data_IF_828106411500
#
_entry.id   IF_828106411500
#
_cell.length_a   1.000
_cell.length_b   1.000
_cell.length_c   1.000
_cell.angle_alpha   90.00
_cell.angle_beta   90.00
_cell.angle_gamma   90.00
#
_symmetry.space_group_name_H-M   'P 1'
#
loop_
_entity.id
_entity.type
_entity.pdbx_description
1 polymer ?
#
# COMPACT_ATOMS: atom_id res chain seq x y z
N UNK A 1 -16.82 -25.08 17.38
CA UNK A 1 -15.27 -24.99 16.32
C UNK A 1 -15.35 -23.47 16.39
N UNK A 2 -16.25 -22.57 16.53
CA UNK A 2 -17.40 -21.11 15.64
C UNK A 2 -16.59 -20.32 16.94
N UNK A 3 -16.29 -20.41 17.71
CA UNK A 3 -15.75 -19.21 18.29
C UNK A 3 -13.69 -18.90 18.25
N UNK A 4 -13.01 -19.93 17.75
CA UNK A 4 -11.80 -19.74 17.12
C UNK A 4 -11.65 -18.82 16.23
N UNK A 5 -13.20 -18.80 14.87
CA UNK A 5 -12.97 -18.09 13.57
C UNK A 5 -12.93 -16.68 14.02
N UNK A 6 -13.02 -16.17 15.48
CA UNK A 6 -13.16 -14.94 15.36
C UNK A 6 -12.03 -14.97 15.84
N UNK A 7 -10.88 -15.26 16.40
CA UNK A 7 -9.81 -14.77 16.43
C UNK A 7 -8.93 -14.78 15.30
N UNK A 8 -9.04 -14.66 14.11
CA UNK A 8 -8.74 -14.21 12.98
C UNK A 8 -8.71 -13.01 12.65
N UNK A 9 -10.37 -12.34 12.49
CA UNK A 9 -10.26 -10.64 11.96
C UNK A 9 -9.72 -10.40 13.49
N UNK A 10 -9.66 -10.51 14.57
CA UNK A 10 -9.41 -10.03 15.78
C UNK A 10 -7.57 -10.26 16.20
N UNK A 11 -6.98 -10.83 15.19
CA UNK A 11 -5.75 -10.38 14.89
C UNK A 11 -5.27 -9.20 13.92
N UNK A 12 -5.87 -9.47 12.77
CA UNK A 12 -6.05 -7.93 12.27
C UNK A 12 -5.98 -6.65 12.83
N UNK A 13 -6.78 -6.62 13.62
CA UNK A 13 -7.69 -5.60 14.38
C UNK A 13 -6.00 -5.29 15.32
N UNK A 14 -5.44 -6.23 15.97
CA UNK A 14 -4.41 -6.12 17.06
C UNK A 14 -2.95 -5.62 15.84
N UNK A 15 -2.60 -6.31 14.58
CA UNK A 15 -2.04 -5.97 14.43
C UNK A 15 -1.97 -4.50 13.10
N UNK A 16 -2.97 -3.92 13.31
CA UNK A 16 -3.34 -2.63 12.71
C UNK A 16 -3.22 -1.57 13.93
N UNK A 17 -3.33 -1.82 15.12
CA UNK A 17 -3.32 -1.26 16.42
C UNK A 17 -2.07 -1.03 16.47
N UNK A 18 -1.10 -2.07 16.31
CA UNK A 18 0.61 -2.06 16.30
C UNK A 18 1.34 -0.83 15.43
N UNK A 19 0.08 -1.18 13.89
CA UNK A 19 0.75 -0.59 12.54
C UNK A 19 0.68 1.05 13.31
N UNK A 20 -0.43 1.35 13.63
CA UNK A 20 -1.15 2.78 14.35
C UNK A 20 0.16 3.48 15.16
N UNK A 21 -0.10 2.31 16.26
CA UNK A 21 1.44 3.24 17.45
C UNK A 21 2.72 2.95 17.02
N UNK A 22 3.36 2.25 16.18
CA UNK A 22 4.43 2.19 15.38
C UNK A 22 4.43 3.23 14.76
N UNK A 23 3.67 3.91 13.88
CA UNK A 23 3.53 5.10 12.46
C UNK A 23 3.86 6.06 13.31
N UNK A 24 3.13 6.47 14.52
CA UNK A 24 2.88 7.54 15.41
C UNK A 24 4.51 7.46 16.27
N UNK A 25 5.14 6.31 16.55
CA UNK A 25 6.41 6.96 17.46
C UNK A 25 7.68 7.35 16.09
N UNK A 26 7.60 6.33 15.14
CA UNK A 26 8.17 6.89 14.03
C UNK A 26 7.78 7.99 13.78
N UNK A 27 6.58 8.76 13.37
CA UNK A 27 6.46 10.06 13.11
C UNK A 27 7.30 11.18 14.31
N UNK A 28 7.24 10.74 15.48
CA UNK A 28 7.77 11.33 16.50
C UNK A 28 9.41 11.80 16.56
N UNK A 29 9.86 10.86 16.01
CA UNK A 29 11.63 10.87 15.63
C UNK A 29 11.65 12.62 14.82
N UNK A 30 13.52 12.90 15.14
CA UNK A 30 13.54 14.17 14.59
C UNK A 30 13.98 13.91 12.96
N UNK A 31 13.24 14.80 12.54
CA UNK A 31 13.78 15.11 11.17
C UNK A 31 14.91 15.37 10.56
N UNK A 32 15.81 16.16 11.27
CA UNK A 32 17.24 16.54 11.36
C UNK A 32 17.03 18.35 10.76
N UNK A 33 17.66 18.33 10.02
CA UNK A 33 18.06 20.13 9.66
C UNK A 33 16.94 20.43 8.60
N UNK A 34 16.59 21.98 8.47
CA UNK A 34 15.44 22.62 7.74
C UNK A 34 15.42 21.91 6.52
N UNK A 35 17.16 21.60 5.83
CA UNK A 35 17.61 21.26 4.69
C UNK A 35 16.48 19.87 4.22
N UNK A 36 16.65 19.28 5.11
CA UNK A 36 16.02 17.51 4.98
C UNK A 36 14.54 17.67 5.21
N UNK A 37 14.00 18.47 5.88
CA UNK A 37 12.49 18.95 5.94
C UNK A 37 12.02 18.92 4.83
N UNK A 38 12.80 19.70 4.52
CA UNK A 38 12.20 20.55 2.76
C UNK A 38 11.81 19.77 1.67
N UNK A 39 13.22 19.08 1.64
CA UNK A 39 13.70 17.61 0.68
C UNK A 39 12.45 16.43 0.84
N UNK A 40 12.33 16.17 2.24
CA UNK A 40 11.60 15.51 2.80
C UNK A 40 9.75 15.41 2.16
N UNK A 41 9.77 16.85 2.52
CA UNK A 41 8.13 16.85 1.86
C UNK A 41 8.16 16.77 0.84
N UNK A 42 9.26 17.23 0.08
CA UNK A 42 8.95 17.25 -1.81
C UNK A 42 8.96 15.51 -2.29
N UNK A 43 9.79 14.83 -1.44
CA UNK A 43 9.38 13.67 -1.70
C UNK A 43 8.08 12.71 -1.03
N UNK A 44 7.37 13.33 0.12
CA UNK A 44 6.45 12.97 0.33
C UNK A 44 5.13 13.77 -0.67
N UNK A 45 5.44 14.75 -0.77
CA UNK A 45 4.43 15.62 -1.81
C UNK A 45 4.10 15.05 -3.15
N UNK A 46 5.13 14.89 -4.08
CA UNK A 46 5.63 13.87 -4.90
C UNK A 46 4.94 12.28 -4.81
N UNK A 47 5.10 11.22 -3.96
CA UNK A 47 4.81 9.96 -3.92
C UNK A 47 3.02 10.39 -3.45
N UNK A 48 2.63 11.62 -2.83
CA UNK A 48 0.91 11.39 -2.61
C UNK A 48 0.66 12.06 -4.19
N UNK A 49 1.26 12.72 -5.13
CA UNK A 49 0.85 12.88 -6.38
C UNK A 49 0.45 11.81 -7.07
N UNK A 50 1.49 10.74 -7.22
CA UNK A 50 1.88 9.65 -7.91
C UNK A 50 0.49 8.71 -7.37
N UNK A 51 0.01 8.48 -6.17
CA UNK A 51 -1.25 7.48 -5.57
C UNK A 51 -2.05 8.18 -5.73
N UNK A 52 -2.48 9.46 -6.01
CA UNK A 52 -3.64 10.34 -6.76
C UNK A 52 -3.93 9.85 -8.28
N UNK A 53 -2.70 9.82 -8.89
CA UNK A 53 -3.30 9.77 -10.46
C UNK A 53 -3.51 8.25 -10.32
N UNK A 54 -2.21 7.62 -10.34
CA UNK A 54 -2.73 5.72 -9.99
C UNK A 54 -4.04 5.48 -9.45
N UNK A 55 -4.43 5.68 -8.38
CA UNK A 55 -5.68 5.60 -8.31
C UNK A 55 -7.01 5.59 -8.62
N UNK A 56 -6.67 6.96 -9.08
CA UNK A 56 -7.99 7.39 -10.36
C UNK A 56 -8.16 6.62 -11.26
N UNK A 57 -7.22 6.00 -11.82
CA UNK A 57 -7.11 4.92 -12.68
C UNK A 57 -7.66 3.24 -12.27
N UNK A 58 -7.04 3.48 -11.41
CA UNK A 58 -7.30 2.09 -10.64
C UNK A 58 -8.94 1.76 -9.99
N UNK A 59 -9.44 2.87 -9.70
CA UNK A 59 -10.73 3.37 -9.54
C UNK A 59 -11.73 2.76 -10.23
N UNK A 60 -11.66 2.95 -11.63
CA UNK A 60 -12.30 2.88 -12.88
C UNK A 60 -11.94 1.40 -13.43
N UNK A 61 -10.78 0.80 -13.09
CA UNK A 61 -10.74 -0.98 -13.38
C UNK A 61 -11.64 -1.72 -11.93
N UNK A 62 -11.14 -1.00 -11.11
CA UNK A 62 -12.11 -2.11 -10.16
C UNK A 62 -13.28 -2.10 -9.91
N UNK A 63 -13.97 -1.05 -10.28
CA UNK A 63 -15.58 -0.98 -11.23
C UNK A 63 -15.77 -1.81 -12.07
N UNK A 64 -15.01 -1.31 -13.17
CA UNK A 64 -15.23 -2.25 -14.31
C UNK A 64 -15.28 -4.07 -13.80
N UNK A 65 -14.19 -4.34 -13.52
CA UNK A 65 -13.80 -5.72 -13.19
C UNK A 65 -15.21 -6.39 -12.16
N UNK A 66 -15.35 -5.42 -11.28
CA UNK A 66 -15.98 -5.54 -10.08
C UNK A 66 -17.36 -5.99 -10.47
N UNK A 67 -18.39 -5.23 -11.64
CA UNK A 67 -19.36 -5.59 -12.49
C UNK A 67 -18.95 -6.68 -13.17
N UNK A 68 -17.78 -7.23 -14.21
CA UNK A 68 -17.77 -8.04 -14.81
C UNK A 68 -18.18 -9.80 -13.89
N UNK A 69 -16.80 -9.78 -12.97
CA UNK A 69 -16.98 -10.70 -11.90
C UNK A 69 -18.22 -10.70 -11.33
N UNK A 70 -19.09 -9.78 -10.83
CA UNK A 70 -20.24 -10.29 -10.28
C UNK A 70 -21.48 -10.52 -11.51
N UNK A 71 -21.28 -10.13 -12.86
CA UNK A 71 -22.51 -10.82 -13.72
C UNK A 71 -21.75 -12.16 -14.21
N UNK A 72 -20.94 -12.38 -14.21
CA UNK A 72 -20.07 -13.92 -14.21
C UNK A 72 -20.65 -14.45 -13.15
N UNK A 73 -20.70 -14.31 -12.08
CA UNK A 73 -20.74 -15.11 -10.90
C UNK A 73 -21.97 -15.30 -10.92
N UNK A 74 -22.81 -14.43 -11.02
CA UNK A 74 -24.54 -14.92 -11.25
C UNK A 74 -24.48 -15.94 -12.60
N UNK A 75 -24.14 -15.65 -13.40
CA UNK A 75 -24.11 -16.34 -14.68
C UNK A 75 -24.13 -17.76 -14.50
N UNK A 76 -22.77 -17.93 -13.96
CA UNK A 76 -21.95 -19.53 -13.25
C UNK A 76 -22.93 -19.98 -12.28
N UNK A 77 -23.87 -19.34 -11.83
CA UNK A 77 -24.59 -19.97 -10.57
C UNK A 77 -23.89 -20.22 -9.07
N UNK A 78 -22.71 -19.79 -9.19
CA UNK A 78 -21.81 -18.60 -8.19
C UNK A 78 -22.80 -17.73 -6.79
N UNK A 79 -22.17 -16.82 -7.10
CA UNK A 79 -22.93 -15.20 -6.59
C UNK A 79 -22.17 -13.76 -6.96
N UNK A 80 -23.09 -13.58 -7.27
CA UNK A 80 -22.39 -11.30 -7.35
C UNK A 80 -21.18 -11.16 -6.24
N UNK A 81 -21.31 -11.45 -5.08
CA UNK A 81 -20.54 -11.73 -3.97
C UNK A 81 -19.17 -11.71 -4.56
N UNK A 82 -18.76 -12.56 -5.27
CA UNK A 82 -17.76 -12.61 -6.25
C UNK A 82 -16.91 -10.96 -6.58
N UNK A 83 -17.76 -10.16 -7.09
CA UNK A 83 -17.76 -8.88 -7.30
C UNK A 83 -17.25 -7.74 -6.16
N UNK A 84 -18.19 -8.40 -5.03
CA UNK A 84 -17.71 -7.38 -3.75
C UNK A 84 -16.87 -7.52 -3.05
N UNK A 85 -16.53 -9.24 -3.19
CA UNK A 85 -14.96 -9.61 -2.49
C UNK A 85 -13.84 -8.80 -3.18
N UNK A 86 -13.66 -8.99 -4.54
CA UNK A 86 -12.95 -8.39 -5.67
C UNK A 86 -12.25 -6.89 -4.66
N UNK A 87 -14.04 -5.91 -4.57
CA UNK A 87 -13.69 -4.91 -4.08
C UNK A 87 -12.98 -4.44 -2.86
N UNK A 88 -14.11 -5.32 -2.26
CA UNK A 88 -12.69 -5.17 -0.58
C UNK A 88 -11.31 -5.87 -0.96
N UNK A 89 -10.69 -6.44 -1.41
CA UNK A 89 -9.50 -7.07 -1.46
C UNK A 89 -8.66 -5.91 -1.87
N UNK A 90 -9.23 -5.07 -3.35
CA UNK A 90 -9.04 -4.23 -3.99
C UNK A 90 -8.82 -3.11 -2.78
N UNK A 91 -9.58 -2.79 -2.14
CA UNK A 91 -9.54 -1.72 -1.34
C UNK A 91 -8.30 -1.83 0.17
N UNK A 92 -8.48 -2.73 0.57
CA UNK A 92 -7.51 -3.35 1.49
C UNK A 92 -5.98 -3.33 0.78
N UNK A 93 -6.04 -3.67 -0.18
CA UNK A 93 -4.78 -3.24 -1.01
C UNK A 93 -4.02 -1.54 -1.31
N UNK A 94 -5.19 -1.26 -1.70
CA UNK A 94 -5.07 -0.24 -1.82
C UNK A 94 -4.39 0.92 -0.65
N UNK A 95 -4.77 0.46 0.67
CA UNK A 95 -4.88 0.94 1.56
C UNK A 95 -3.36 0.59 2.33
N UNK A 96 -3.13 -0.56 1.98
CA UNK A 96 -1.69 -1.07 2.34
C UNK A 96 -0.48 -0.16 1.95
N UNK A 97 -1.36 0.05 0.44
CA UNK A 97 0.15 0.86 -0.20
C UNK A 97 -0.22 2.20 -0.07
N UNK A 98 -1.05 3.16 0.30
CA UNK A 98 -0.87 4.22 0.93
C UNK A 98 -0.45 3.90 2.07
N UNK A 99 -0.49 3.41 3.20
CA UNK A 99 -0.05 3.29 4.24
C UNK A 99 1.36 3.37 4.29
N UNK A 100 1.47 2.05 3.59
CA UNK A 100 2.98 1.83 3.40
C UNK A 100 4.06 2.77 2.52
N UNK A 101 3.23 3.95 1.56
CA UNK A 101 4.04 5.01 0.89
C UNK A 101 4.64 6.38 1.67
N UNK A 102 3.62 6.72 2.63
CA UNK A 102 3.23 7.42 4.01
C UNK A 102 4.48 7.43 4.82
N UNK A 103 4.47 6.35 5.40
CA UNK A 103 5.02 5.70 6.81
C UNK A 103 6.94 5.43 6.17
N UNK A 104 6.86 5.14 4.94
CA UNK A 104 8.00 4.78 4.40
C UNK A 104 8.55 6.29 3.91
N UNK A 105 8.08 7.12 3.38
CA UNK A 105 8.63 9.05 3.32
C UNK A 105 8.88 9.75 4.35
N UNK A 106 7.97 8.69 5.44
CA UNK A 106 8.38 9.41 6.82
C UNK A 106 9.89 9.18 7.69
N UNK A 107 9.77 7.71 7.36
CA UNK A 107 11.29 6.92 7.86
C UNK A 107 12.15 7.44 7.32
N UNK A 108 12.40 7.76 6.10
CA UNK A 108 13.51 7.67 5.25
C UNK A 108 13.78 8.91 5.75
N UNK A 109 13.83 10.38 5.96
CA UNK A 109 14.37 11.07 6.82
C UNK A 109 15.17 10.92 7.82
N UNK A 110 14.22 10.15 9.18
CA UNK A 110 14.15 10.13 10.23
C UNK A 110 15.34 9.37 10.05
N UNK A 111 15.58 7.83 9.75
CA UNK A 111 16.65 7.09 9.68
C UNK A 111 18.12 8.10 9.21
N UNK A 112 18.07 8.71 8.20
CA UNK A 112 18.79 9.86 7.65
C UNK A 112 19.73 10.48 9.09
N UNK A 113 18.65 10.98 9.39
CA UNK A 113 18.82 11.93 10.44
C UNK A 113 20.10 11.08 11.98
N UNK A 114 19.10 10.44 11.91
CA UNK A 114 19.65 9.40 13.04
C UNK A 114 20.85 8.44 12.85
N UNK A 115 21.17 8.00 11.36
CA UNK A 115 22.41 7.32 10.99
C UNK A 115 23.44 8.59 11.25
N UNK A 116 23.49 9.77 11.02
CA UNK A 116 24.64 10.56 11.49
C UNK A 116 25.44 10.53 12.78
N UNK A 117 24.25 9.89 13.85
CA UNK A 117 24.69 10.20 15.21
C UNK A 117 24.75 8.22 15.95
N UNK A 118 23.72 7.22 14.97
CA UNK A 118 24.10 6.04 15.46
C UNK A 118 24.00 4.88 14.36
N UNK A 119 24.30 4.16 13.82
CA UNK A 119 24.00 3.15 13.37
C UNK A 119 22.03 2.35 13.76
N UNK A 120 22.26 1.83 15.17
CA UNK A 120 21.68 1.32 15.51
C UNK A 120 20.46 2.09 15.68
N UNK A 121 20.55 3.25 16.37
CA UNK A 121 18.90 4.05 16.00
C UNK A 121 18.44 4.23 14.71
N UNK A 122 19.49 4.51 13.72
CA UNK A 122 19.05 4.26 12.28
C UNK A 122 17.92 3.49 11.81
N UNK A 123 18.81 1.76 12.07
CA UNK A 123 18.21 0.15 11.97
C UNK A 123 16.94 0.67 12.82
N UNK A 124 16.91 0.96 13.77
CA UNK A 124 15.50 0.58 14.29
C UNK A 124 14.20 1.40 14.38
N UNK A 125 14.75 2.98 13.63
CA UNK A 125 13.60 4.01 12.84
C UNK A 125 13.41 3.17 11.34
N UNK A 126 14.58 2.32 10.58
CA UNK A 126 14.56 1.96 9.72
C UNK A 126 13.38 1.05 9.40
N UNK A 127 13.87 -0.14 10.69
CA UNK A 127 13.25 -1.66 10.93
C UNK A 127 11.36 -1.09 11.05
N UNK A 128 11.15 -0.18 12.00
CA UNK A 128 10.13 0.02 12.79
C UNK A 128 8.81 0.37 11.26
N UNK A 129 9.89 1.76 10.17
CA UNK A 129 9.00 1.94 9.34
C UNK A 129 8.71 0.45 8.31
N UNK A 130 9.62 -0.45 8.23
CA UNK A 130 9.19 -1.63 7.25
C UNK A 130 7.89 -2.66 8.20
N UNK A 131 8.04 -2.64 9.59
CA UNK A 131 7.22 -3.55 9.98
C UNK A 131 6.20 -2.80 10.16
N UNK A 132 6.07 -1.52 9.95
CA UNK A 132 4.55 -0.77 9.95
C UNK A 132 3.82 -1.15 8.30
N UNK A 133 4.50 -1.24 7.66
CA UNK A 133 4.12 -1.54 6.45
C UNK A 133 3.69 -3.08 6.17
N UNK A 134 4.75 -3.81 6.78
CA UNK A 134 4.15 -5.21 6.59
C UNK A 134 3.12 -6.08 7.41
N UNK A 135 3.06 -5.21 8.72
CA UNK A 135 1.54 -5.77 9.36
C UNK A 135 0.84 -4.90 8.92
N UNK A 136 0.79 -3.38 8.12
CA UNK A 136 -0.17 -3.03 7.55
C UNK A 136 -1.01 -3.88 6.39
N UNK A 137 -0.43 -4.81 5.74
CA UNK A 137 -0.19 -5.43 4.82
C UNK A 137 -1.10 -6.56 5.54
N UNK A 138 -0.28 -7.59 6.20
CA UNK A 138 -0.81 -8.21 7.17
C UNK A 138 -2.32 -8.11 8.02
N UNK A 139 -2.23 -7.23 8.48
CA UNK A 139 -3.68 -6.90 9.49
C UNK A 139 -4.62 -6.57 8.31
N UNK A 140 -4.42 -5.40 7.46
CA UNK A 140 -5.70 -5.90 6.33
C UNK A 140 -6.29 -6.61 5.69
N UNK A 141 -5.45 -7.82 5.32
CA UNK A 141 -5.40 -9.08 4.52
C UNK A 141 -6.42 -9.32 5.50
N UNK A 142 -5.71 -10.11 6.60
CA UNK A 142 -6.50 -11.13 7.68
C UNK A 142 -7.75 -10.56 8.14
N UNK A 143 -7.49 -8.93 8.40
CA UNK A 143 -8.79 -8.59 8.96
C UNK A 143 -9.91 -8.70 7.35
N UNK A 144 -9.54 -8.37 6.63
CA UNK A 144 -10.99 -8.26 4.99
C UNK A 144 -11.06 -9.83 4.77
N UNK A 145 -9.78 -10.65 4.80
CA UNK A 145 -10.07 -11.82 4.31
C UNK A 145 -11.03 -12.68 5.12
N UNK A 146 -10.68 -12.66 6.62
CA UNK A 146 -11.11 -13.40 7.74
C UNK A 146 -12.78 -12.63 7.78
N UNK A 147 -13.07 -11.19 7.58
CA UNK A 147 -14.45 -11.04 8.21
C UNK A 147 -15.30 -11.59 6.74
N UNK A 148 -14.72 -11.39 5.63
CA UNK A 148 -15.35 -11.36 4.53
C UNK A 148 -15.55 -13.58 4.73
N UNK A 149 -15.14 -14.37 5.13
CA UNK A 149 -15.14 -15.56 5.75
C UNK A 149 -16.06 -15.70 6.65
N UNK A 150 -16.28 -15.21 7.65
CA UNK A 150 -17.15 -15.21 8.53
C UNK A 150 -18.51 -14.92 8.26
N UNK A 151 -18.61 -13.48 7.32
CA UNK A 151 -19.81 -13.38 6.89
C UNK A 151 -20.29 -13.96 5.66
N UNK A 152 -19.59 -15.21 5.25
CA UNK A 152 -19.97 -15.33 3.58
C UNK A 152 -20.23 -17.25 3.81
N UNK A 153 -19.94 -17.68 5.16
CA UNK A 153 -20.48 -19.03 5.81
C UNK A 153 -22.14 -18.66 6.70
N UNK A 154 -22.05 -17.88 7.03
CA UNK A 154 -23.64 -17.48 7.44
C UNK A 154 -24.46 -17.07 6.36
N UNK A 155 -24.17 -17.10 5.18
CA UNK A 155 -25.00 -16.59 3.66
C UNK A 155 -24.68 -17.97 3.25
N UNK A 156 -23.77 -18.39 2.95
CA UNK A 156 -23.61 -19.59 2.19
C UNK A 156 -23.30 -21.10 3.57
N UNK A 157 -24.03 -22.26 2.88
CA UNK A 157 -23.96 -23.57 3.67
C UNK A 157 -22.96 -23.98 3.41
N UNK A 158 -22.62 -24.18 1.96
CA UNK A 158 -21.57 -25.18 1.52
C UNK A 158 -20.19 -24.21 0.85
N UNK A 159 -19.19 -24.96 2.09
CA UNK A 159 -18.04 -24.26 1.65
C UNK A 159 -17.55 -24.28 0.35
N UNK A 160 -17.19 -25.22 -0.17
CA UNK A 160 -17.08 -24.28 -1.98
C UNK A 160 -17.12 -23.20 -2.31
N UNK A 161 -18.27 -23.02 -1.87
CA UNK A 161 -19.50 -21.45 -2.66
C UNK A 161 -18.86 -20.66 -2.34
N UNK A 162 -18.24 -20.66 -0.54
CA UNK A 162 -17.80 -19.70 0.11
C UNK A 162 -16.21 -19.35 -0.52
N UNK A 163 -15.29 -20.63 -0.73
CA UNK A 163 -14.16 -20.22 -1.23
C UNK A 163 -14.46 -19.89 -2.58
N UNK A 164 -14.80 -20.03 -3.67
CA UNK A 164 -15.14 -19.62 -5.49
C UNK A 164 -15.64 -17.96 -4.65
N UNK A 165 -16.65 -17.52 -3.96
CA UNK A 165 -16.95 -15.93 -3.27
C UNK A 165 -15.87 -15.05 -3.16
N UNK A 166 -14.89 -15.65 -1.94
CA UNK A 166 -13.78 -15.03 -1.41
C UNK A 166 -12.84 -15.20 -2.25
N UNK A 167 -12.23 -16.21 -3.34
CA UNK A 167 -11.37 -15.63 -4.25
C UNK A 167 -11.00 -14.39 -4.92
N UNK A 168 -12.39 -13.56 -5.08
CA UNK A 168 -12.73 -12.29 -5.64
C UNK A 168 -11.44 -11.62 -4.89
N UNK A 169 -11.60 -11.40 -3.53
CA UNK A 169 -10.99 -10.82 -2.86
C UNK A 169 -9.43 -11.20 -3.22
N UNK A 170 -8.53 -12.17 -3.06
CA UNK A 170 -7.25 -12.33 -3.69
C UNK A 170 -6.82 -11.35 -4.75
N UNK A 171 -7.92 -11.91 -5.82
CA UNK A 171 -8.10 -11.37 -7.16
C UNK A 171 -8.05 -10.05 -7.01
N UNK A 172 -8.51 -9.22 -6.20
CA UNK A 172 -8.64 -7.70 -6.26
C UNK A 172 -7.77 -6.93 -5.31
N UNK A 173 -6.86 -7.84 -4.48
CA UNK A 173 -5.76 -8.13 -3.98
C UNK A 173 -4.60 -7.20 -4.75
N UNK A 174 -4.72 -8.41 -5.32
CA UNK A 174 -3.46 -8.83 -6.41
C UNK A 174 -3.55 -7.86 -7.20
N UNK A 175 -4.16 -7.54 -8.46
CA UNK A 175 -4.73 -7.00 -9.52
C UNK A 175 -4.21 -5.34 -8.78
N UNK A 176 -4.48 -4.80 -7.62
CA UNK A 176 -3.98 -3.67 -7.51
C UNK A 176 -2.56 -3.72 -6.83
N UNK A 177 -2.17 -4.07 -6.37
CA UNK A 177 -0.31 -4.85 -6.11
C UNK A 177 0.09 -5.23 -7.41
N UNK A 178 -0.80 -5.64 -8.18
CA UNK A 178 0.20 -5.31 -9.41
C UNK A 178 0.94 -4.18 -10.36
N UNK A 179 -0.58 -3.60 -10.76
CA UNK A 179 -0.88 -2.18 -10.82
C UNK A 179 0.15 -1.27 -10.15
N UNK A 180 -0.47 -1.11 -9.10
CA UNK A 180 0.90 -0.47 -8.21
C UNK A 180 2.22 0.06 -8.56
N UNK A 181 2.63 -1.37 -8.75
CA UNK A 181 3.88 -2.15 -8.47
C UNK A 181 4.34 -1.61 -10.27
N UNK A 182 3.74 -1.70 -11.50
CA UNK A 182 3.97 -1.34 -12.85
C UNK A 182 3.33 0.20 -12.74
N UNK A 183 2.57 0.89 -12.42
CA UNK A 183 2.75 2.14 -11.94
C UNK A 183 3.59 2.89 -11.94
N UNK A 184 4.42 2.22 -10.53
CA UNK A 184 5.40 2.73 -10.15
C UNK A 184 6.72 3.19 -10.51
N UNK A 185 7.28 2.12 -11.34
CA UNK A 185 8.16 1.64 -12.10
C UNK A 185 7.83 2.92 -13.32
N UNK A 186 7.21 2.81 -13.97
CA UNK A 186 6.97 3.94 -15.34
C UNK A 186 7.21 5.22 -14.74
N UNK A 187 6.54 5.41 -13.24
CA UNK A 187 6.77 6.70 -12.54
C UNK A 187 7.97 7.03 -12.43
N UNK A 188 8.76 6.31 -11.92
CA UNK A 188 10.16 6.92 -11.59
C UNK A 188 10.90 6.82 -12.86
N UNK A 189 10.97 6.02 -13.74
CA UNK A 189 10.90 5.91 -15.05
C UNK A 189 11.15 7.49 -15.43
N UNK A 190 9.84 7.66 -15.62
CA UNK A 190 9.52 8.95 -16.29
C UNK A 190 9.71 10.20 -15.80
N UNK A 191 10.48 10.41 -14.23
CA UNK A 191 10.82 11.02 -13.11
C UNK A 191 12.22 11.59 -13.90
N UNK A 192 13.07 10.28 -13.62
CA UNK A 192 14.27 9.86 -13.70
C UNK A 192 15.12 10.73 -15.33
N UNK A 193 14.29 9.98 -16.44
CA UNK A 193 14.16 10.61 -17.86
C UNK A 193 14.16 12.32 -17.84
N UNK A 194 12.76 12.88 -17.37
CA UNK A 194 11.97 14.45 -17.12
C UNK A 194 13.75 15.12 -16.54
N UNK A 195 13.75 14.81 -15.06
CA UNK A 195 15.31 15.21 -14.82
C UNK A 195 16.73 15.00 -15.33
N UNK A 196 16.46 14.43 -16.23
CA UNK A 196 18.13 13.68 -17.04
C UNK A 196 18.12 14.80 -18.37
N UNK A 197 16.51 15.27 -18.84
CA UNK A 197 16.37 16.08 -19.95
C UNK A 197 16.56 17.35 -19.70
N UNK A 198 16.37 18.05 -18.99
CA UNK A 198 16.20 19.27 -17.98
C UNK A 198 17.39 19.10 -17.65
N UNK A 199 18.21 18.27 -16.80
CA UNK A 199 19.89 18.60 -16.08
C UNK A 199 20.45 19.09 -17.11
N UNK A 200 20.84 17.99 -18.06
CA UNK A 200 21.54 17.88 -19.09
C UNK A 200 21.40 18.35 -20.46
N UNK A 201 20.16 19.06 -20.90
CA UNK A 201 20.00 19.78 -22.42
C UNK A 201 19.76 20.44 -22.21
N UNK A 202 19.10 21.07 -21.27
CA UNK A 202 18.49 22.62 -21.23
C UNK A 202 19.47 23.61 -19.79
N UNK A 203 19.80 22.69 -18.67
CA UNK A 203 20.53 23.61 -17.71
C UNK A 203 21.90 23.30 -17.89
N UNK A 204 22.51 22.17 -18.86
CA UNK A 204 23.69 21.84 -19.24
C UNK A 204 24.34 21.37 -18.01
N UNK A 205 23.97 20.91 -16.67
CA UNK A 205 24.42 19.98 -15.47
C UNK A 205 24.65 19.04 -15.42
N UNK A 206 26.10 18.21 -15.17
CA UNK A 206 26.15 17.02 -15.15
C UNK A 206 25.01 16.20 -14.62
N UNK A 207 25.31 14.60 -14.89
CA UNK A 207 23.89 14.02 -14.47
C UNK A 207 23.77 14.24 -12.73
N UNK A 208 25.10 13.64 -12.25
CA UNK A 208 25.00 13.61 -10.71
C UNK A 208 25.65 14.83 -10.20
N UNK A 209 25.00 15.97 -10.72
CA UNK A 209 25.31 17.65 -10.10
C UNK A 209 24.15 17.63 -8.80
N UNK A 210 24.62 18.41 -7.75
CA UNK A 210 23.29 18.27 -6.43
C UNK A 210 22.35 19.46 -7.11
N UNK A 211 22.46 19.89 -8.21
CA UNK A 211 21.10 21.09 -8.66
C UNK A 211 20.51 19.96 -9.91
N UNK A 212 20.75 19.17 -9.89
CA UNK A 212 19.87 18.05 -10.71
C UNK A 212 18.36 17.51 -10.14
N UNK A 213 17.37 17.71 -9.96
CA UNK A 213 16.36 17.17 -9.52
C UNK A 213 16.57 15.88 -9.25
N UNK A 214 17.16 14.91 -10.53
CA UNK A 214 17.18 13.71 -10.48
C UNK A 214 18.47 13.36 -9.17
N UNK A 215 19.06 13.81 -8.61
CA UNK A 215 19.99 13.63 -7.78
C UNK A 215 19.51 13.23 -6.13
#
# INVERSE_FOLDING_TARGET
MDNILYFIPSAGILALLFVYLKNNWVASKEVGSEKMGRIAKNIADGAMAFLRAEYKILSVFVILTAILLGFKGVSEGTSYLVGVSFVVGALCSGLAGFIGMKVATKANVRTTNAAQHSLGKALEIAFSGGAVMGLGVVGLGVLGLGSLFLIYQDIFQDIDTVIKVISGFSLGASSIALFARVGGGIYTKAADVGADLVGKVEAGIPEDHPLNPAT
#
